data_IF_677675408178
#
_entry.id   IF_677675408178
#
_cell.length_a   1.000
_cell.length_b   1.000
_cell.length_c   1.000
_cell.angle_alpha   90.00
_cell.angle_beta   90.00
_cell.angle_gamma   90.00
#
_symmetry.space_group_name_H-M   'P 1'
#
loop_
_entity.id
_entity.type
_entity.pdbx_description
1 polymer ?
#
# COMPACT_ATOMS: atom_id res chain seq x y z
N UNK A 1 -53.30 -33.96 -31.97
CA UNK A 1 -53.16 -33.79 -30.74
C UNK A 1 -51.30 -34.29 -30.29
N UNK A 2 -50.65 -33.24 -30.00
CA UNK A 2 -49.06 -33.33 -29.92
C UNK A 2 -49.28 -33.80 -28.22
N UNK A 3 -49.15 -35.32 -28.15
CA UNK A 3 -48.47 -35.65 -26.58
C UNK A 3 -47.25 -34.99 -26.47
N UNK A 4 -47.19 -34.20 -25.12
CA UNK A 4 -46.32 -33.05 -24.74
C UNK A 4 -45.76 -34.15 -23.52
N UNK A 5 -44.53 -35.64 -23.97
CA UNK A 5 -44.17 -35.93 -22.75
C UNK A 5 -43.89 -35.43 -21.59
N UNK A 6 -44.36 -35.08 -20.48
CA UNK A 6 -43.77 -34.91 -19.45
C UNK A 6 -42.80 -35.53 -18.99
N UNK A 7 -41.44 -35.82 -19.06
CA UNK A 7 -40.80 -36.79 -18.54
C UNK A 7 -40.37 -35.82 -17.43
N UNK A 8 -40.86 -36.26 -15.80
CA UNK A 8 -40.75 -36.40 -14.47
C UNK A 8 -39.10 -36.11 -14.50
N UNK A 9 -38.97 -35.21 -13.25
CA UNK A 9 -37.11 -35.18 -12.99
C UNK A 9 -37.17 -36.31 -12.24
N UNK A 10 -36.17 -37.20 -12.25
CA UNK A 10 -35.86 -38.26 -12.04
C UNK A 10 -34.56 -38.21 -10.57
N UNK A 11 -34.91 -39.04 -9.33
CA UNK A 11 -33.56 -38.60 -8.60
C UNK A 11 -32.63 -38.34 -8.77
N UNK A 12 -31.85 -39.29 -9.93
CA UNK A 12 -30.66 -39.53 -9.99
C UNK A 12 -30.28 -37.58 -10.97
N UNK A 13 -30.91 -37.31 -11.55
CA UNK A 13 -30.93 -35.61 -12.03
C UNK A 13 -31.00 -34.90 -11.17
N UNK A 14 -32.09 -35.36 -9.79
CA UNK A 14 -32.03 -34.12 -8.71
C UNK A 14 -30.59 -34.03 -8.32
N UNK A 15 -30.06 -35.37 -7.52
CA UNK A 15 -28.30 -35.40 -6.99
C UNK A 15 -27.41 -35.07 -8.08
N UNK A 16 -27.70 -34.86 -9.55
CA UNK A 16 -26.50 -34.28 -10.17
C UNK A 16 -26.95 -33.00 -10.26
N UNK A 17 -28.09 -32.40 -9.87
CA UNK A 17 -27.91 -30.95 -9.63
C UNK A 17 -27.60 -30.62 -8.98
N UNK A 18 -27.89 -31.07 -7.67
CA UNK A 18 -27.29 -30.71 -6.19
C UNK A 18 -25.54 -30.83 -6.54
N UNK A 19 -25.08 -31.76 -6.82
CA UNK A 19 -23.72 -31.74 -6.95
C UNK A 19 -23.12 -30.62 -7.96
N UNK A 20 -23.34 -30.38 -8.70
CA UNK A 20 -23.64 -29.05 -9.97
C UNK A 20 -23.57 -27.96 -9.03
N UNK A 21 -24.65 -27.91 -8.33
CA UNK A 21 -24.78 -27.29 -7.33
C UNK A 21 -23.85 -26.36 -6.32
N UNK A 22 -23.24 -27.49 -6.08
CA UNK A 22 -22.26 -27.55 -4.38
C UNK A 22 -20.94 -27.42 -5.43
N UNK A 23 -20.52 -27.47 -6.41
CA UNK A 23 -19.46 -27.53 -7.00
C UNK A 23 -18.91 -26.23 -7.09
N UNK A 24 -20.58 -25.62 -8.08
CA UNK A 24 -20.62 -24.17 -8.51
C UNK A 24 -20.51 -23.54 -7.28
N UNK A 25 -21.13 -23.40 -6.12
CA UNK A 25 -21.42 -22.58 -4.50
C UNK A 25 -19.75 -22.72 -4.12
N UNK A 26 -19.22 -23.68 -4.26
CA UNK A 26 -17.73 -23.83 -3.75
C UNK A 26 -16.52 -22.72 -4.92
N UNK A 27 -16.91 -23.24 -6.08
CA UNK A 27 -16.23 -21.75 -6.94
C UNK A 27 -16.53 -20.31 -6.58
N UNK A 28 -17.86 -20.35 -5.93
CA UNK A 28 -18.27 -18.70 -6.09
C UNK A 28 -17.54 -18.34 -4.48
N UNK A 29 -18.07 -19.11 -3.66
CA UNK A 29 -17.09 -19.06 -2.47
C UNK A 29 -15.36 -18.64 -2.37
N UNK A 30 -14.94 -19.39 -3.25
CA UNK A 30 -13.12 -19.50 -3.87
C UNK A 30 -12.79 -17.97 -4.04
N UNK A 31 -13.85 -17.51 -5.27
CA UNK A 31 -13.51 -16.10 -6.18
C UNK A 31 -13.64 -14.99 -4.74
N UNK A 32 -14.85 -15.36 -4.44
CA UNK A 32 -15.41 -14.22 -3.23
C UNK A 32 -13.97 -13.85 -1.97
N UNK A 33 -13.55 -15.11 -1.68
CA UNK A 33 -12.61 -15.52 -0.65
C UNK A 33 -11.13 -14.48 -0.91
N UNK A 34 -10.83 -15.07 -2.24
CA UNK A 34 -9.59 -14.57 -3.34
C UNK A 34 -9.90 -12.32 -3.20
N UNK A 35 -11.14 -12.41 -3.66
CA UNK A 35 -11.61 -10.74 -3.75
C UNK A 35 -11.32 -9.86 -1.92
N UNK A 36 -11.57 -10.43 -1.47
CA UNK A 36 -11.72 -10.04 -0.15
C UNK A 36 -10.06 -10.04 0.31
N UNK A 37 -9.34 -11.12 0.44
CA UNK A 37 -7.79 -10.75 0.89
C UNK A 37 -7.06 -9.83 0.15
N UNK A 38 -7.44 -9.67 -1.71
CA UNK A 38 -7.14 -8.71 -2.15
C UNK A 38 -7.24 -7.32 -2.37
N UNK A 39 -8.46 -6.62 -1.44
CA UNK A 39 -9.10 -5.69 -0.93
C UNK A 39 -8.78 -5.64 0.25
N UNK A 40 -8.26 -6.55 1.18
CA UNK A 40 -7.72 -6.11 2.60
C UNK A 40 -6.09 -5.65 2.53
N UNK A 41 -5.47 -6.66 1.26
CA UNK A 41 -4.11 -5.98 1.16
C UNK A 41 -4.16 -4.79 0.57
N UNK A 42 -5.04 -4.00 -0.38
CA UNK A 42 -4.78 -2.88 -1.13
C UNK A 42 -5.06 -2.11 0.45
N UNK A 43 -6.28 -1.99 0.91
CA UNK A 43 -6.39 -1.08 2.12
C UNK A 43 -5.47 -1.07 3.10
N UNK A 44 -4.64 -1.84 3.53
CA UNK A 44 -3.68 -2.26 4.10
C UNK A 44 -2.40 -1.44 3.47
N UNK A 45 -2.16 -1.13 2.53
CA UNK A 45 -0.94 -0.64 1.28
C UNK A 45 -1.86 0.55 1.57
N UNK A 46 -2.46 1.21 1.31
CA UNK A 46 -3.36 2.65 1.38
C UNK A 46 -2.98 3.01 2.23
N UNK A 47 -3.34 2.34 3.40
CA UNK A 47 -2.47 3.11 4.88
C UNK A 47 -1.42 3.52 5.26
N UNK A 48 -0.48 2.38 4.87
CA UNK A 48 1.31 2.85 4.96
C UNK A 48 1.42 4.15 3.91
N UNK A 49 1.09 4.02 3.11
CA UNK A 49 1.07 5.01 1.96
C UNK A 49 0.46 6.58 2.61
N UNK A 50 -1.00 6.58 3.04
CA UNK A 50 -1.45 7.80 4.02
C UNK A 50 -0.55 8.48 4.88
N UNK A 51 0.19 7.19 5.95
CA UNK A 51 0.87 7.13 6.74
C UNK A 51 2.41 7.98 6.48
N UNK A 52 3.36 7.31 5.34
CA UNK A 52 4.52 7.64 4.64
C UNK A 52 3.97 9.00 4.28
N UNK A 53 2.72 9.37 3.59
CA UNK A 53 2.39 10.54 3.42
C UNK A 53 2.69 11.97 4.23
N UNK A 54 2.07 11.38 5.62
CA UNK A 54 2.02 12.36 6.63
C UNK A 54 3.20 12.78 6.84
N UNK A 55 3.97 11.62 7.13
CA UNK A 55 5.57 11.89 7.68
C UNK A 55 6.08 12.87 6.58
N UNK A 56 6.35 12.36 5.37
CA UNK A 56 7.14 12.90 4.58
C UNK A 56 7.00 14.13 4.48
N UNK A 57 5.45 14.65 4.66
CA UNK A 57 5.28 16.77 4.82
C UNK A 57 5.50 16.64 6.30
N UNK A 58 5.81 16.46 7.39
CA UNK A 58 5.92 16.84 8.56
C UNK A 58 7.96 17.14 8.66
N UNK A 59 8.34 16.02 7.82
CA UNK A 59 9.90 15.66 7.45
C UNK A 59 10.45 16.98 6.75
N UNK A 60 9.40 17.07 5.79
CA UNK A 60 9.91 18.50 4.69
C UNK A 60 9.37 19.85 5.53
N UNK A 61 8.84 19.79 6.58
CA UNK A 61 8.74 21.04 7.34
C UNK A 61 10.03 21.11 8.36
N UNK A 62 10.25 20.03 9.18
CA UNK A 62 11.02 19.94 9.79
C UNK A 62 12.54 20.52 9.47
N UNK A 63 13.02 19.81 8.11
CA UNK A 63 14.19 19.75 7.30
C UNK A 63 14.17 21.69 6.80
N UNK A 64 12.74 22.24 6.40
CA UNK A 64 12.55 23.67 6.25
C UNK A 64 13.02 24.42 7.47
N UNK A 65 12.78 23.69 8.69
CA UNK A 65 12.94 24.83 10.27
C UNK A 65 14.43 24.39 10.40
N UNK A 66 14.90 23.58 10.32
CA UNK A 66 16.43 23.88 11.06
C UNK A 66 17.63 23.04 9.96
N UNK A 67 17.10 22.79 8.54
CA UNK A 67 18.28 23.32 7.22
C UNK A 67 19.51 22.34 7.82
N UNK A 68 18.94 20.68 8.24
CA UNK A 68 20.04 20.19 8.41
C UNK A 68 19.77 18.43 8.20
N UNK A 69 20.78 17.81 7.56
CA UNK A 69 21.39 16.76 7.22
C UNK A 69 21.01 14.85 8.56
N UNK A 70 19.92 14.42 8.42
CA UNK A 70 20.16 13.15 9.39
C UNK A 70 19.36 12.02 8.77
N UNK A 71 19.11 10.73 9.42
CA UNK A 71 19.08 9.57 9.18
C UNK A 71 18.72 8.77 10.13
N UNK A 72 17.81 8.36 10.58
CA UNK A 72 16.92 8.23 11.77
C UNK A 72 15.64 7.18 11.56
N UNK A 73 15.98 5.94 12.76
CA UNK A 73 15.31 5.10 12.51
C UNK A 73 13.99 5.20 13.86
N UNK A 74 13.33 4.88 13.58
CA UNK A 74 11.93 4.38 14.71
C UNK A 74 11.20 3.52 14.55
N UNK A 75 10.70 2.55 15.65
CA UNK A 75 9.66 2.16 15.74
C UNK A 75 8.12 2.15 16.09
N UNK A 76 7.20 2.54 15.80
CA UNK A 76 5.83 3.37 15.92
C UNK A 76 4.63 1.62 15.43
N UNK A 77 3.79 1.29 16.47
CA UNK A 77 2.99 0.49 16.54
C UNK A 77 3.48 -0.64 15.77
N UNK A 78 4.67 -1.15 16.17
CA UNK A 78 5.31 -2.48 15.32
C UNK A 78 5.50 -1.83 14.17
N UNK A 79 5.31 -1.30 12.92
CA UNK A 79 5.87 -0.45 12.11
C UNK A 79 7.04 0.20 11.94
N UNK A 80 8.46 -0.12 11.34
CA UNK A 80 9.66 0.13 11.47
C UNK A 80 9.98 0.97 10.33
N UNK A 81 10.27 2.36 11.28
CA UNK A 81 10.16 3.80 9.86
C UNK A 81 11.55 4.39 10.01
N UNK A 82 11.88 4.74 9.51
CA UNK A 82 13.54 4.90 8.40
C UNK A 82 12.78 6.38 7.77
N UNK A 83 13.63 7.37 8.51
CA UNK A 83 12.98 9.14 7.92
C UNK A 83 14.88 9.61 7.64
N UNK A 84 14.96 10.13 6.64
CA UNK A 84 16.09 10.27 6.44
C UNK A 84 16.17 12.07 5.58
N UNK A 85 16.90 12.61 5.50
CA UNK A 85 16.98 14.03 4.85
C UNK A 85 18.75 14.48 4.63
N UNK A 86 19.10 14.24 3.25
CA UNK A 86 20.29 14.63 2.73
C UNK A 86 20.54 15.62 2.00
N UNK A 87 21.55 16.68 2.09
CA UNK A 87 21.84 17.34 0.95
C UNK A 87 21.95 16.75 -0.45
N UNK A 88 21.08 17.15 -1.42
CA UNK A 88 20.84 16.79 -2.66
C UNK A 88 22.18 17.76 -3.38
N UNK A 89 23.15 16.42 -4.35
CA UNK A 89 24.19 17.36 -5.12
C UNK A 89 23.85 18.31 -6.12
N UNK A 90 23.27 19.55 -6.09
CA UNK A 90 22.71 20.35 -7.55
C UNK A 90 23.76 20.64 -7.85
N UNK A 91 23.91 20.08 -9.42
CA UNK A 91 25.26 20.81 -10.15
C UNK A 91 25.02 22.29 -10.55
N UNK A 92 25.25 23.10 -10.07
CA UNK A 92 24.38 24.95 -10.21
C UNK A 92 25.46 25.40 -9.68
N UNK A 93 26.05 26.71 -10.47
CA UNK A 93 27.09 27.28 -10.10
C UNK A 93 26.74 28.13 -8.72
N UNK A 94 28.13 29.00 -8.14
CA UNK A 94 28.09 29.72 -6.80
C UNK A 94 26.87 30.91 -6.20
N UNK A 95 25.96 31.10 -6.88
CA UNK A 95 25.57 32.25 -7.32
C UNK A 95 23.60 32.11 -6.59
N UNK A 96 23.54 30.75 -6.09
CA UNK A 96 22.29 30.58 -5.24
C UNK A 96 22.41 29.79 -3.97
N UNK A 97 22.36 30.86 -2.90
CA UNK A 97 22.53 30.23 -1.54
C UNK A 97 21.29 29.09 -1.10
N UNK A 98 20.45 28.94 -1.67
CA UNK A 98 18.98 28.16 -1.53
C UNK A 98 20.18 26.49 -1.46
N UNK A 99 20.05 25.80 -0.47
CA UNK A 99 19.94 24.62 0.18
C UNK A 99 18.90 23.61 -0.19
N UNK A 100 19.35 22.31 -1.44
CA UNK A 100 18.34 21.92 -1.45
C UNK A 100 18.33 20.17 -0.98
N UNK A 101 17.89 19.45 0.00
CA UNK A 101 17.64 18.57 0.73
C UNK A 101 16.89 17.68 -0.28
N UNK A 102 17.29 15.99 -0.42
CA UNK A 102 16.46 14.83 -0.85
C UNK A 102 15.95 14.55 0.45
N UNK A 103 14.75 14.41 0.75
CA UNK A 103 14.23 13.95 2.18
C UNK A 103 12.84 12.71 1.93
N UNK A 104 13.44 11.62 2.23
CA UNK A 104 13.01 10.11 2.15
C UNK A 104 12.27 9.71 3.42
N UNK A 105 10.72 8.95 3.54
CA UNK A 105 10.63 8.06 4.23
C UNK A 105 10.52 6.67 3.79
N UNK A 106 11.08 5.55 4.73
CA UNK A 106 10.45 4.55 4.43
C UNK A 106 9.80 3.55 5.72
N UNK A 107 8.31 3.03 5.23
CA UNK A 107 8.01 2.17 6.45
C UNK A 107 7.69 0.77 6.25
N UNK A 108 8.41 0.13 7.07
CA UNK A 108 8.40 -1.21 6.56
C UNK A 108 7.61 -2.02 8.06
N UNK A 109 6.04 -2.70 7.52
CA UNK A 109 5.54 -3.72 8.46
C UNK A 109 6.27 -5.24 8.72
N UNK A 110 6.88 -5.06 9.97
CA UNK A 110 7.52 -6.76 9.53
C UNK A 110 6.63 -8.09 10.22
N UNK A 111 5.81 -7.45 10.53
CA UNK A 111 4.04 -8.22 10.77
C UNK A 111 3.98 -8.87 9.69
N UNK A 112 3.50 -8.21 8.55
CA UNK A 112 2.70 -8.77 7.61
C UNK A 112 3.48 -10.08 6.67
N UNK A 113 2.84 -11.09 6.08
CA UNK A 113 3.76 -12.45 5.95
C UNK A 113 4.34 -11.61 4.41
N UNK A 114 4.28 -10.33 3.86
CA UNK A 114 5.03 -10.47 2.72
C UNK A 114 5.72 -9.10 2.70
N UNK A 115 6.01 -8.98 4.21
CA UNK A 115 7.43 -7.55 4.83
C UNK A 115 6.80 -6.46 3.90
N UNK A 116 5.43 -5.90 4.23
CA UNK A 116 5.11 -4.83 3.33
C UNK A 116 5.75 -3.82 3.37
N UNK A 117 5.91 -2.85 2.37
CA UNK A 117 6.79 -1.64 2.35
C UNK A 117 6.67 -0.31 1.72
N UNK A 118 6.59 0.44 2.32
CA UNK A 118 6.70 1.55 1.12
C UNK A 118 7.45 2.71 1.62
N UNK A 119 8.12 3.88 0.67
CA UNK A 119 9.16 4.27 0.58
C UNK A 119 8.48 5.32 -0.76
N UNK A 120 8.95 7.03 -0.04
CA UNK A 120 8.45 8.24 -0.55
C UNK A 120 9.60 8.83 -0.57
N UNK A 121 9.98 9.43 -1.16
CA UNK A 121 11.01 10.48 -1.52
C UNK A 121 10.26 11.96 -2.40
N UNK A 122 11.06 13.02 -1.59
CA UNK A 122 10.43 14.31 -2.42
C UNK A 122 11.75 15.41 -2.04
N UNK A 123 11.72 17.11 -2.69
CA UNK A 123 12.71 17.75 -2.05
C UNK A 123 12.07 18.48 -1.58
N UNK A 124 12.87 19.72 -0.59
CA UNK A 124 12.93 21.04 0.11
C UNK A 124 13.98 21.48 -0.61
N UNK A 125 13.54 22.56 -0.82
CA UNK A 125 14.39 24.33 -0.92
C UNK A 125 14.40 24.73 0.35
N UNK A 126 15.55 25.24 0.91
CA UNK A 126 15.40 26.10 2.46
C UNK A 126 16.67 27.16 1.90
N UNK A 127 15.81 28.65 1.96
CA UNK A 127 16.80 29.67 2.10
C UNK A 127 17.89 29.91 3.02
N UNK A 128 18.86 30.51 2.86
CA UNK A 128 19.72 31.25 4.02
C UNK A 128 18.40 32.52 4.71
N UNK A 129 18.66 32.28 6.23
CA UNK A 129 18.25 33.24 6.84
C UNK A 129 18.72 34.56 6.51
N UNK A 130 17.81 35.56 6.03
CA UNK A 130 18.17 36.69 6.45
C UNK A 130 18.50 37.57 7.59
#
# INVERSE_FOLDING_TARGET
MRQLTQRGFTIIEALVALMILSIAATAVMSVFAVGARQIESRTARYELYREAQSRLSMLKAEVRAAALAFDRETVVDGLKIREAAQLAQIAGGPEDPATLFEVAVFITDPSAENNRRVELSGFVIVEPAQ
#
